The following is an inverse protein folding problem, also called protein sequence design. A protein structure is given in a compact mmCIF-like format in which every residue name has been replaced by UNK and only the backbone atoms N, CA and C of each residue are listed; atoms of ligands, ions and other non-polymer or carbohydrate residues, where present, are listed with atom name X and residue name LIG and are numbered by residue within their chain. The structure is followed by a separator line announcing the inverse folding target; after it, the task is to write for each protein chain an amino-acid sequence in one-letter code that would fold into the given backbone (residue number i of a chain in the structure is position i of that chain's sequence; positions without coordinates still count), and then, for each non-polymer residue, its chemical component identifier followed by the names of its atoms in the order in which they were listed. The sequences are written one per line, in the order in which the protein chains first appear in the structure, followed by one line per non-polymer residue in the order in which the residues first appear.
data_IF_778012206400
#
_entry.id   IF_778012206400
#
_cell.length_a   1.000
_cell.length_b   1.000
_cell.length_c   1.000
_cell.angle_alpha   90.00
_cell.angle_beta   90.00
_cell.angle_gamma   90.00
#
_symmetry.space_group_name_H-M   'P 1'
#
loop_
_entity.id
_entity.type
_entity.pdbx_description
1 polymer ?
#
# COMPACT_ATOMS: atom_id res chain seq x y z
N UNK A 1 -12.96 4.55 19.08
CA UNK A 1 -12.04 4.75 18.32
C UNK A 1 -12.36 3.51 17.61
N UNK A 2 -12.63 3.79 16.11
CA UNK A 2 -12.46 2.42 15.01
C UNK A 2 -11.63 2.20 14.60
N UNK A 3 -12.23 0.68 14.29
CA UNK A 3 -10.88 -0.01 14.27
C UNK A 3 -11.11 -0.62 12.78
N UNK A 4 -9.87 -1.08 12.11
CA UNK A 4 -9.60 -1.34 10.48
C UNK A 4 -9.01 -2.81 10.41
N UNK A 5 -9.46 -3.13 9.80
CA UNK A 5 -8.54 -4.80 9.07
C UNK A 5 -7.74 -3.88 7.75
N UNK A 6 -6.70 -4.38 7.43
CA UNK A 6 -6.42 -4.37 5.82
C UNK A 6 -5.45 -5.46 5.44
N UNK A 7 -5.75 -5.47 4.68
CA UNK A 7 -5.36 -6.58 3.81
C UNK A 7 -4.84 -6.33 2.21
N UNK A 8 -3.61 -7.18 1.49
CA UNK A 8 -3.22 -6.70 0.47
C UNK A 8 -3.31 -8.45 -0.32
N UNK A 9 -4.03 -8.32 -1.19
CA UNK A 9 -4.48 -9.22 -2.10
C UNK A 9 -4.92 -9.09 -3.45
N UNK A 10 -4.83 -10.31 -4.33
CA UNK A 10 -4.28 -10.24 -5.71
C UNK A 10 -5.83 -9.98 -6.09
N UNK A 11 -6.06 -9.19 -6.91
CA UNK A 11 -7.46 -9.09 -7.49
C UNK A 11 -7.84 -9.99 -7.87
N UNK A 12 -7.19 -10.88 -8.74
CA UNK A 12 -8.20 -12.30 -9.61
C UNK A 12 -8.64 -12.83 -8.23
N UNK A 13 -8.19 -13.34 -6.89
CA UNK A 13 -8.69 -13.80 -5.77
C UNK A 13 -10.04 -13.70 -5.71
N UNK A 14 -10.37 -11.95 -5.78
CA UNK A 14 -11.95 -11.28 -5.54
C UNK A 14 -12.95 -11.63 -6.52
N UNK A 15 -12.48 -12.47 -7.61
CA UNK A 15 -14.01 -12.54 -8.40
C UNK A 15 -14.46 -14.27 -7.84
N UNK A 16 -13.42 -14.77 -7.65
CA UNK A 16 -14.39 -15.90 -6.69
C UNK A 16 -14.90 -16.20 -5.29
N UNK A 17 -15.10 -15.05 -4.83
CA UNK A 17 -16.06 -14.73 -3.90
C UNK A 17 -17.22 -14.18 -4.54
N UNK A 18 -18.76 -13.83 -3.71
CA UNK A 18 -20.11 -13.78 -3.90
C UNK A 18 -19.96 -12.13 -3.77
N UNK A 19 -20.63 -11.47 -4.76
CA UNK A 19 -20.97 -10.41 -4.91
C UNK A 19 -21.29 -9.51 -3.90
N UNK A 20 -20.14 -9.09 -2.70
CA UNK A 20 -20.45 -8.07 -2.35
C UNK A 20 -20.71 -6.55 -2.75
N UNK A 21 -21.56 -5.95 -2.65
CA UNK A 21 -21.18 -4.55 -2.88
C UNK A 21 -19.46 -3.50 -2.97
N UNK A 22 -19.00 -3.22 -3.72
CA UNK A 22 -17.58 -2.92 -3.88
C UNK A 22 -18.02 -1.16 -3.74
N UNK A 23 -17.68 -0.58 -2.41
CA UNK A 23 -17.32 0.81 -2.56
C UNK A 23 -16.26 1.25 -3.08
N UNK A 24 -15.89 1.68 -4.41
CA UNK A 24 -14.48 1.87 -4.71
C UNK A 24 -14.70 3.46 -4.07
N UNK A 25 -13.61 3.65 -3.22
CA UNK A 25 -13.67 5.00 -2.52
C UNK A 25 -12.83 6.20 -4.00
N UNK A 26 -14.20 7.01 -4.56
CA UNK A 26 -13.97 7.94 -4.75
C UNK A 26 -13.07 8.80 -4.33
N UNK A 27 -12.04 9.79 -4.60
CA UNK A 27 -11.25 10.57 -4.64
C UNK A 27 -12.06 11.61 -4.62
N UNK A 28 -12.56 12.19 -3.66
CA UNK A 28 -13.06 13.89 -3.17
C UNK A 28 -11.26 14.24 -3.25
N UNK A 29 -10.31 14.94 -3.84
CA UNK A 29 -9.19 15.23 -3.86
C UNK A 29 -9.08 16.44 -1.98
N UNK A 30 -8.95 15.69 -1.72
CA UNK A 30 -7.76 16.15 -0.22
C UNK A 30 -6.77 17.02 -0.99
N UNK A 31 -6.96 18.36 -0.88
CA UNK A 31 -5.63 19.32 -1.73
C UNK A 31 -4.36 18.85 -0.53
N UNK A 32 -3.68 17.60 -0.73
CA UNK A 32 -2.38 17.64 0.02
C UNK A 32 -1.36 19.17 -0.54
N UNK A 33 -1.17 19.78 0.10
CA UNK A 33 0.17 20.37 -0.39
C UNK A 33 1.42 20.09 -0.30
N UNK A 34 1.77 18.73 -0.59
CA UNK A 34 2.97 18.33 -0.45
C UNK A 34 3.79 19.34 -1.60
N UNK A 35 4.56 20.26 -0.75
CA UNK A 35 6.26 20.78 -1.35
C UNK A 35 7.05 19.82 -1.67
N UNK A 36 6.67 19.73 -3.25
CA UNK A 36 7.40 18.56 -4.00
C UNK A 36 8.51 19.80 -4.46
N UNK A 37 9.83 19.57 -3.76
CA UNK A 37 11.09 20.18 -3.81
C UNK A 37 11.80 18.94 -5.32
N UNK A 38 12.63 19.95 -6.45
CA UNK A 38 13.08 19.85 -7.41
C UNK A 38 13.95 18.07 -7.74
N UNK A 39 14.48 18.23 -6.00
CA UNK A 39 15.49 17.18 -5.92
C UNK A 39 14.23 15.64 -5.83
N UNK A 40 13.19 15.69 -5.16
CA UNK A 40 11.97 15.14 -5.12
C UNK A 40 11.83 14.79 -6.27
N UNK A 41 11.58 15.48 -7.21
CA UNK A 41 10.76 15.11 -8.43
C UNK A 41 11.57 14.72 -9.27
N UNK A 42 13.15 14.98 -9.35
CA UNK A 42 13.90 14.05 -10.20
C UNK A 42 14.11 12.44 -9.33
N UNK A 43 14.04 11.89 -8.55
CA UNK A 43 14.11 10.96 -7.63
C UNK A 43 13.16 10.25 -8.34
N UNK A 44 12.16 10.90 -8.31
CA UNK A 44 10.38 9.99 -8.37
C UNK A 44 10.69 9.74 -10.65
N UNK A 45 10.92 10.83 -11.42
CA UNK A 45 11.41 10.83 -12.43
C UNK A 45 12.22 9.83 -12.71
N UNK A 46 13.41 9.38 -12.36
CA UNK A 46 14.42 8.41 -12.10
C UNK A 46 13.67 6.95 -11.84
N UNK A 47 13.09 6.80 -10.87
CA UNK A 47 11.72 5.27 -10.35
C UNK A 47 11.11 5.05 -11.46
N UNK A 48 10.67 6.22 -12.25
CA UNK A 48 9.71 6.03 -13.28
C UNK A 48 10.34 5.41 -14.55
N UNK A 49 11.61 6.05 -14.82
CA UNK A 49 12.26 5.42 -15.79
C UNK A 49 13.03 3.85 -15.98
N UNK A 50 13.19 3.69 -14.24
CA UNK A 50 13.62 2.39 -13.75
C UNK A 50 12.26 1.29 -14.14
N UNK A 51 11.38 1.48 -13.84
CA UNK A 51 10.03 0.80 -13.70
C UNK A 51 10.06 0.30 -12.25
N UNK A 52 10.43 1.02 -11.31
CA UNK A 52 10.53 0.76 -10.04
C UNK A 52 9.36 -0.06 -9.47
N UNK A 53 8.57 -0.91 -9.67
CA UNK A 53 7.42 -1.94 -8.63
C UNK A 53 7.17 -0.85 -7.33
N UNK A 54 5.76 -0.63 -6.86
CA UNK A 54 4.97 -0.69 -5.76
C UNK A 54 5.14 -1.74 -4.64
N UNK A 55 4.69 -2.92 -5.66
CA UNK A 55 4.66 -3.75 -4.58
C UNK A 55 6.08 -5.22 -5.54
N UNK A 56 6.10 -5.67 -4.22
CA UNK A 56 6.75 -6.87 -4.59
C UNK A 56 5.87 -7.86 -4.72
N UNK A 57 5.81 -9.28 -5.72
CA UNK A 57 4.95 -10.37 -5.10
C UNK A 57 6.16 -11.65 -5.29
N UNK A 58 5.45 -12.62 -4.73
CA UNK A 58 5.70 -13.82 -4.48
C UNK A 58 6.08 -14.71 -5.42
N UNK A 59 5.42 -14.34 -6.33
CA UNK A 59 5.26 -15.59 -7.47
C UNK A 59 4.57 -14.59 -8.53
N UNK A 60 5.04 -15.11 -9.89
CA UNK A 60 4.04 -14.93 -10.93
C UNK A 60 4.20 -13.61 -11.44
N UNK A 61 4.41 -13.71 -12.80
CA UNK A 61 4.26 -11.84 -13.23
C UNK A 61 2.36 -11.82 -13.69
N UNK A 62 2.04 -10.04 -14.02
CA UNK A 62 1.12 -9.44 -14.22
C UNK A 62 -0.14 -9.61 -13.41
N UNK A 63 0.01 -9.98 -12.26
CA UNK A 63 -1.01 -9.84 -10.97
C UNK A 63 -1.35 -7.97 -10.67
N UNK A 64 -2.60 -7.77 -10.67
CA UNK A 64 -2.93 -6.57 -10.30
C UNK A 64 -3.33 -6.86 -8.47
N UNK A 65 -2.26 -6.04 -8.04
CA UNK A 65 -2.43 -6.02 -6.65
C UNK A 65 -3.71 -5.02 -6.39
N UNK A 66 -4.40 -5.36 -5.16
CA UNK A 66 -5.34 -4.36 -4.38
C UNK A 66 -5.01 -4.02 -2.88
N UNK A 67 -5.71 -2.91 -2.31
CA UNK A 67 -5.27 -2.62 -1.22
C UNK A 67 -6.56 -3.06 -0.87
N UNK A 68 -7.18 -3.75 0.26
CA UNK A 68 -8.34 -3.98 0.77
C UNK A 68 -8.44 -3.15 2.40
N UNK A 69 -9.54 -2.05 2.87
CA UNK A 69 -9.74 -1.63 4.05
C UNK A 69 -11.08 -2.16 4.57
N UNK A 70 -11.04 -3.30 5.56
CA UNK A 70 -12.59 -3.51 5.76
C UNK A 70 -12.20 -2.80 7.59
N UNK A 71 -13.73 -2.31 7.69
CA UNK A 71 -13.82 -1.85 9.37
C UNK A 71 -14.17 -3.00 9.85
N UNK A 72 -13.26 -3.09 11.20
CA UNK A 72 -13.94 -4.64 12.29
C UNK A 72 -14.85 -4.47 12.69
N UNK A 73 -15.65 -5.84 13.32
CA UNK A 73 -16.67 -5.86 13.89
C UNK A 73 -17.98 -5.81 13.33
N UNK A 74 -17.89 -5.83 11.68
CA UNK A 74 -19.20 -6.03 11.42
C UNK A 74 -19.11 -6.89 9.81
N UNK A 75 -20.17 -8.18 10.05
CA UNK A 75 -20.24 -9.13 9.09
C UNK A 75 -20.50 -8.90 7.98
N UNK A 76 -21.06 -7.72 7.40
CA UNK A 76 -21.35 -7.24 6.33
C UNK A 76 -21.09 -5.50 5.49
N UNK A 77 -19.51 -5.32 6.26
CA UNK A 77 -19.27 -3.92 5.55
C UNK A 77 -18.86 -3.82 4.03
N UNK A 78 -19.21 -2.32 3.44
CA UNK A 78 -18.97 -2.13 1.77
C UNK A 78 -17.63 -2.42 2.48
N UNK A 79 -16.70 -3.10 1.31
CA UNK A 79 -15.41 -3.32 1.44
C UNK A 79 -14.80 -2.42 0.38
N UNK A 80 -13.99 -1.50 1.15
CA UNK A 80 -13.33 -0.71 0.26
C UNK A 80 -12.29 -0.73 -0.52
N UNK A 81 -11.85 -0.94 -1.70
CA UNK A 81 -10.66 -1.30 -2.31
C UNK A 81 -9.84 -0.21 -3.17
N UNK A 82 -9.02 -0.11 -2.98
CA UNK A 82 -7.74 0.61 -3.57
C UNK A 82 -7.42 -0.15 -4.60
N UNK A 83 -7.27 0.29 -5.57
CA UNK A 83 -6.22 0.01 -6.86
C UNK A 83 -5.23 0.77 -7.41
N UNK A 84 -4.25 0.50 -6.78
CA UNK A 84 -2.97 1.46 -7.05
C UNK A 84 -2.04 0.70 -8.08
N UNK A 85 -1.59 1.67 -8.88
CA UNK A 85 -0.72 1.08 -10.01
C UNK A 85 0.33 0.30 -9.30
N UNK A 86 0.86 -1.03 -10.19
CA UNK A 86 2.38 -1.56 -9.40
C UNK A 86 3.72 -0.92 -9.78
N UNK A 87 3.05 -0.36 -11.01
CA UNK A 87 4.67 0.09 -11.50
C UNK A 87 4.17 1.46 -12.14
N UNK A 88 3.61 2.98 -11.58
CA UNK A 88 3.66 4.28 -11.78
C UNK A 88 4.68 4.45 -12.81
N UNK A 89 3.56 5.00 -13.89
CA UNK A 89 4.31 5.20 -15.22
C UNK A 89 4.55 6.76 -15.99
N UNK A 90 3.93 7.46 -14.46
CA UNK A 90 4.41 9.25 -15.08
C UNK A 90 4.23 10.21 -13.19
N UNK A 91 3.75 10.47 -13.19
CA UNK A 91 4.38 11.78 -11.88
C UNK A 91 2.58 11.96 -11.13
N UNK A 92 1.67 11.70 -11.68
CA UNK A 92 0.22 11.54 -11.55
C UNK A 92 -0.02 10.40 -10.94
N UNK A 93 0.42 9.31 -11.07
CA UNK A 93 0.23 8.26 -10.48
C UNK A 93 1.05 8.07 -9.35
N UNK A 94 2.36 8.32 -9.86
CA UNK A 94 3.45 8.60 -8.05
C UNK A 94 2.61 9.38 -6.67
N UNK A 95 2.31 10.21 -7.55
CA UNK A 95 1.13 11.41 -6.43
C UNK A 95 0.39 10.78 -5.77
N UNK A 96 -0.55 10.07 -6.51
CA UNK A 96 -1.55 9.09 -5.85
C UNK A 96 -1.28 7.95 -5.24
N UNK A 97 -0.87 7.10 -5.71
CA UNK A 97 0.28 6.15 -4.30
C UNK A 97 1.12 6.80 -3.23
N UNK A 98 1.96 7.71 -3.39
CA UNK A 98 2.11 9.11 -1.87
C UNK A 98 1.02 9.33 -1.21
N UNK A 99 -0.31 9.77 -1.58
CA UNK A 99 -1.23 10.60 -0.84
C UNK A 99 -2.28 9.01 -0.29
N UNK A 100 -2.41 7.89 -0.96
CA UNK A 100 -3.12 7.19 -0.27
C UNK A 100 -1.74 6.19 1.15
N UNK A 101 -0.56 5.77 0.54
CA UNK A 101 0.28 5.78 1.75
C UNK A 101 0.15 6.42 2.82
N UNK A 102 0.99 7.61 2.87
CA UNK A 102 0.19 8.79 3.65
C UNK A 102 -0.70 8.41 4.28
N UNK A 103 -2.19 8.57 4.05
CA UNK A 103 -3.36 8.33 4.73
C UNK A 103 -3.49 6.93 5.36
N UNK A 104 -3.07 5.90 4.55
CA UNK A 104 -2.58 4.32 5.27
C UNK A 104 -1.55 4.01 6.85
N UNK A 105 -0.68 5.28 6.58
CA UNK A 105 0.45 5.14 7.69
C UNK A 105 -0.21 5.84 8.26
N UNK A 106 -0.94 6.99 8.64
CA UNK A 106 -1.45 7.38 9.85
C UNK A 106 -3.03 7.32 10.22
N UNK A 107 -3.03 5.79 10.05
CA UNK A 107 -4.22 5.11 10.26
C UNK A 107 -3.73 4.05 11.26
N UNK A 108 -4.50 3.43 12.31
CA UNK A 108 -4.60 2.55 12.93
C UNK A 108 -5.50 1.25 12.98
N UNK A 109 -4.82 -0.59 12.74
CA UNK A 109 -5.39 -1.07 11.85
C UNK A 109 -5.65 -2.21 13.25
N UNK A 110 -6.46 -3.13 13.35
CA UNK A 110 -6.15 -4.06 14.77
C UNK A 110 -5.16 -5.34 13.66
N UNK A 111 -5.26 -5.77 12.73
CA UNK A 111 -4.65 -6.44 11.28
C UNK A 111 -4.66 -5.89 10.55
N UNK A 112 -3.45 -6.68 10.15
CA UNK A 112 -2.62 -6.59 8.44
C UNK A 112 -2.46 -7.82 8.23
N UNK A 113 -3.02 -8.18 6.49
CA UNK A 113 -2.84 -9.56 6.09
C UNK A 113 -1.91 -9.26 4.74
N UNK A 114 -0.80 -10.17 4.57
CA UNK A 114 -0.25 -9.90 3.62
C UNK A 114 -0.73 -11.23 2.56
N UNK A 115 -1.37 -11.20 1.76
CA UNK A 115 -1.25 -12.40 0.68
C UNK A 115 0.25 -12.56 -0.68
N UNK A 116 1.13 -13.44 0.07
CA UNK A 116 2.24 -13.44 -1.24
C UNK A 116 2.75 -11.58 -1.38
N UNK A 117 2.44 -10.51 -1.27
CA UNK A 117 2.19 -9.27 -1.99
C UNK A 117 2.95 -8.68 -0.64
N UNK A 118 3.49 -7.34 -1.03
CA UNK A 118 4.67 -6.40 0.28
C UNK A 118 5.02 -5.59 -0.79
N UNK A 119 4.33 -4.27 0.40
CA UNK A 119 4.70 -3.08 -0.41
C UNK A 119 6.50 -3.38 -0.69
N UNK A 120 7.48 -2.93 -1.71
CA UNK A 120 8.75 -2.51 -2.31
C UNK A 120 9.11 -1.79 -1.39
N UNK A 121 10.50 -1.88 -0.62
CA UNK A 121 11.18 -0.59 0.73
C UNK A 121 11.79 0.00 -0.23
N UNK A 122 12.52 0.15 -1.90
CA UNK A 122 13.30 0.99 -2.20
C UNK A 122 11.71 1.92 -2.68
N UNK A 123 10.75 1.40 -3.28
CA UNK A 123 9.87 2.54 -3.37
C UNK A 123 9.20 3.44 -2.15
N UNK A 124 8.83 2.71 -1.53
CA UNK A 124 8.43 3.28 0.25
C UNK A 124 9.74 4.66 0.14
N UNK A 125 11.24 3.78 0.61
CA UNK A 125 12.08 5.08 0.69
C UNK A 125 12.02 6.35 -0.48
N UNK A 126 11.69 6.06 -1.83
CA UNK A 126 11.71 7.25 -2.84
C UNK A 126 10.17 8.13 -2.52
N UNK A 127 9.47 7.09 -2.09
CA UNK A 127 8.61 8.63 -2.47
C UNK A 127 8.55 9.12 -0.78
N UNK A 128 9.49 8.62 0.52
CA UNK A 128 8.86 9.45 1.32
C UNK A 128 10.79 9.74 2.13
N UNK A 129 11.55 9.72 1.25
CA UNK A 129 13.51 9.88 1.57
C UNK A 129 13.41 11.22 2.34
N UNK A 130 12.96 12.13 2.60
CA UNK A 130 12.93 13.50 2.61
C UNK A 130 12.35 13.80 3.74
N UNK A 131 11.63 12.98 4.34
CA UNK A 131 10.57 13.50 5.56
C UNK A 131 11.63 13.22 6.63
N UNK A 132 11.64 14.07 8.10
CA UNK A 132 12.43 13.41 9.04
C UNK A 132 11.66 12.01 9.59
N UNK A 133 13.34 11.44 9.76
CA UNK A 133 13.31 10.04 9.91
C UNK A 133 12.48 9.64 11.46
N UNK A 134 11.91 10.46 12.07
CA UNK A 134 11.35 10.79 13.25
C UNK A 134 9.71 10.30 13.10
N UNK A 135 8.84 10.47 11.57
CA UNK A 135 8.04 9.67 11.55
C UNK A 135 8.09 8.55 10.76
N UNK A 136 8.98 7.65 10.78
CA UNK A 136 9.28 6.55 9.90
C UNK A 136 7.55 6.16 9.58
N UNK A 137 6.65 6.49 8.70
CA UNK A 137 5.59 5.92 8.43
C UNK A 137 4.99 4.50 8.37
N UNK A 138 5.14 4.38 9.98
CA UNK A 138 4.50 2.81 10.32
C UNK A 138 3.75 2.69 10.49
N UNK A 139 2.82 1.00 9.51
CA UNK A 139 1.69 1.06 10.07
C UNK A 139 1.31 0.45 12.00
N UNK A 140 0.93 1.03 12.50
CA UNK A 140 0.30 0.98 13.76
C UNK A 140 -0.54 -0.35 13.60
N UNK A 141 0.32 -1.22 14.27
CA UNK A 141 -1.08 -2.89 13.89
C UNK A 141 -1.02 -3.56 15.18
N UNK A 142 -2.17 -3.96 15.75
CA UNK A 142 -2.08 -4.84 16.86
C UNK A 142 -1.60 -6.26 16.94
N UNK A 143 -2.16 -6.84 15.23
CA UNK A 143 -1.38 -7.80 15.23
C UNK A 143 -1.36 -8.46 13.51
N UNK A 144 -0.24 -8.89 12.93
CA UNK A 144 0.27 -8.82 11.65
C UNK A 144 0.35 -10.41 11.13
N UNK A 145 -0.22 -11.17 10.31
CA UNK A 145 -0.55 -11.96 9.19
C UNK A 145 0.19 -11.93 8.11
N UNK A 146 1.86 -12.68 7.52
CA UNK A 146 2.13 -13.00 6.38
C UNK A 146 1.75 -14.07 5.86
N UNK A 147 1.15 -14.58 5.07
CA UNK A 147 1.23 -15.62 4.08
C UNK A 147 1.93 -15.56 3.28
N UNK A 148 3.56 -15.86 3.09
CA UNK A 148 4.31 -15.70 2.01
C UNK A 148 5.47 -16.64 2.23
N UNK A 149 4.94 -18.11 1.97
CA UNK A 149 5.70 -19.37 1.99
C UNK A 149 7.04 -19.46 1.88
N UNK A 150 7.68 -18.37 1.09
CA UNK A 150 8.98 -18.14 0.46
C UNK A 150 9.62 -16.93 0.49
N UNK A 151 9.48 -16.35 1.32
CA UNK A 151 9.99 -14.56 0.90
C UNK A 151 11.08 -14.44 1.66
N UNK A 152 11.90 -13.93 1.56
CA UNK A 152 13.67 -13.62 1.52
C UNK A 152 13.14 -13.05 3.21
N UNK A 153 14.36 -13.26 3.76
CA UNK A 153 14.23 -13.22 5.99
C UNK A 153 14.60 -11.16 5.93
N UNK A 154 15.33 -11.31 4.99
CA UNK A 154 15.51 -9.57 4.46
C UNK A 154 14.18 -8.81 4.38
N UNK A 155 13.12 -9.11 3.72
CA UNK A 155 12.36 -8.88 3.42
C UNK A 155 11.38 -8.52 4.93
N UNK A 156 11.30 -9.88 5.39
CA UNK A 156 10.67 -9.75 6.81
C UNK A 156 11.07 -8.69 8.10
N UNK A 157 12.29 -8.17 7.47
CA UNK A 157 12.66 -7.72 8.92
C UNK A 157 12.38 -6.28 8.83
N UNK A 158 12.38 -5.98 7.29
CA UNK A 158 11.84 -4.58 6.96
C UNK A 158 10.73 -4.10 7.44
N UNK A 159 9.87 -5.22 7.66
CA UNK A 159 7.92 -5.29 7.61
C UNK A 159 7.74 -5.08 9.25
N UNK A 160 8.71 -5.82 9.91
CA UNK A 160 9.29 -5.69 11.24
C UNK A 160 9.28 -4.34 11.75
N UNK A 161 10.23 -3.65 11.10
CA UNK A 161 10.57 -2.42 11.33
C UNK A 161 9.37 -1.52 10.78
N UNK A 162 8.49 -1.47 9.78
CA UNK A 162 6.89 -0.94 9.50
C UNK A 162 5.78 -1.65 10.27
N UNK A 163 6.10 -1.79 11.11
CA UNK A 163 4.89 -2.68 12.44
C UNK A 163 5.07 -1.62 13.70
#
# INVERSE_FOLDING_TARGET
MEFFKLSLINAETMDSQQPSPFMFIGLEPLVFEFLLNEQLMEKWKAAIAKSVPLFLHGFEEDHTSVVQIDKAGLRQNPRHILKLPNTPKNLEEIFIVRCWLEQLFNCAFIETEYQNIIFNPEMINLLFDNEDKRSLKQFHVNSFALFAPQVRNDIIEFFLTLV
#
